data_IF_505686269841
#
_entry.id   IF_505686269841
#
_cell.length_a   1.000
_cell.length_b   1.000
_cell.length_c   1.000
_cell.angle_alpha   90.00
_cell.angle_beta   90.00
_cell.angle_gamma   90.00
#
_symmetry.space_group_name_H-M   'P 1'
#
loop_
_entity.id
_entity.type
_entity.pdbx_description
1 polymer ?
#
# COMPACT_ATOMS: atom_id res chain seq x y z
N UNK A 1 -66.98 3.88 -8.90
CA UNK A 1 -66.94 5.29 -7.81
C UNK A 1 -65.98 5.14 -6.92
N UNK A 2 -65.65 3.97 -6.37
CA UNK A 2 -64.79 3.83 -5.29
C UNK A 2 -63.24 3.69 -5.88
N UNK A 3 -63.23 2.76 -6.71
CA UNK A 3 -62.00 2.39 -7.55
C UNK A 3 -61.14 3.74 -7.96
N UNK A 4 -61.68 4.94 -8.21
CA UNK A 4 -61.33 6.02 -9.14
C UNK A 4 -59.93 6.57 -8.08
N UNK A 5 -60.80 7.15 -6.73
CA UNK A 5 -59.74 7.85 -5.50
C UNK A 5 -57.72 6.77 -5.36
N UNK A 6 -58.13 5.10 -5.34
CA UNK A 6 -57.46 4.66 -5.04
C UNK A 6 -56.20 4.18 -6.26
N UNK A 7 -57.05 4.16 -7.24
CA UNK A 7 -55.84 4.03 -8.51
C UNK A 7 -55.33 5.28 -8.91
N UNK A 8 -55.50 6.51 -8.74
CA UNK A 8 -55.33 8.13 -8.56
C UNK A 8 -54.06 7.74 -7.68
N UNK A 9 -54.12 7.53 -6.29
CA UNK A 9 -53.06 7.42 -5.37
C UNK A 9 -51.91 6.28 -5.94
N UNK A 10 -52.32 4.99 -6.41
CA UNK A 10 -51.78 3.94 -6.80
C UNK A 10 -50.48 5.23 -7.58
N UNK A 11 -51.20 5.32 -8.89
CA UNK A 11 -50.88 6.21 -9.78
C UNK A 11 -49.75 7.40 -9.69
N UNK A 12 -49.88 7.71 -8.56
CA UNK A 12 -49.64 9.27 -8.01
C UNK A 12 -48.13 8.48 -7.17
N UNK A 13 -48.18 7.63 -6.31
CA UNK A 13 -46.94 6.95 -5.62
C UNK A 13 -46.52 6.41 -6.80
N UNK A 14 -46.69 5.88 -8.07
CA UNK A 14 -45.73 4.78 -8.52
C UNK A 14 -45.16 5.78 -9.46
N UNK A 15 -45.86 6.80 -9.95
CA UNK A 15 -45.49 7.84 -11.21
C UNK A 15 -45.19 8.78 -10.75
N UNK A 16 -44.78 9.55 -9.08
CA UNK A 16 -44.08 10.64 -8.94
C UNK A 16 -43.21 10.27 -7.75
N UNK A 17 -44.17 9.51 -6.51
CA UNK A 17 -43.12 9.38 -5.19
C UNK A 17 -42.65 8.18 -5.05
N UNK A 18 -42.26 7.49 -5.75
CA UNK A 18 -41.13 6.28 -5.95
C UNK A 18 -39.99 6.83 -6.94
N UNK A 19 -40.45 7.58 -8.20
CA UNK A 19 -39.38 8.06 -8.91
C UNK A 19 -38.55 9.25 -8.23
N UNK A 20 -38.79 10.07 -7.36
CA UNK A 20 -38.56 10.79 -6.81
C UNK A 20 -37.56 10.32 -5.51
N UNK A 21 -38.20 9.60 -4.91
CA UNK A 21 -37.81 8.98 -3.71
C UNK A 21 -36.03 8.50 -4.65
N UNK A 22 -36.26 7.85 -6.10
CA UNK A 22 -35.04 6.94 -6.27
C UNK A 22 -34.00 8.08 -7.02
N UNK A 23 -34.50 9.14 -7.19
CA UNK A 23 -33.73 10.41 -7.81
C UNK A 23 -33.23 10.64 -6.52
N UNK A 24 -33.65 11.10 -5.22
CA UNK A 24 -32.63 11.17 -4.26
C UNK A 24 -31.85 10.23 -3.65
N UNK A 25 -32.42 9.13 -3.66
CA UNK A 25 -31.16 7.97 -3.33
C UNK A 25 -30.13 7.84 -4.49
N UNK A 26 -30.75 8.24 -5.43
CA UNK A 26 -28.97 8.17 -6.54
C UNK A 26 -28.34 9.28 -6.46
N UNK A 27 -28.76 10.38 -6.35
CA UNK A 27 -27.92 11.77 -5.52
C UNK A 27 -27.18 11.65 -4.60
N UNK A 28 -27.82 10.81 -3.53
CA UNK A 28 -26.85 10.52 -2.56
C UNK A 28 -25.85 9.23 -2.86
N UNK A 29 -26.01 8.24 -3.14
CA UNK A 29 -25.09 7.39 -4.00
C UNK A 29 -23.50 8.16 -4.55
N UNK A 30 -24.17 9.22 -5.68
CA UNK A 30 -23.32 10.07 -6.48
C UNK A 30 -22.33 10.84 -5.24
N UNK A 31 -22.86 11.04 -4.03
CA UNK A 31 -22.58 11.97 -3.09
C UNK A 31 -21.15 11.16 -2.51
N UNK A 32 -21.99 9.65 -2.28
CA UNK A 32 -21.01 8.41 -1.85
C UNK A 32 -19.87 8.44 -2.69
N UNK A 33 -20.26 8.16 -3.62
CA UNK A 33 -18.76 8.02 -5.00
C UNK A 33 -17.91 9.09 -4.85
N UNK A 34 -17.95 10.32 -4.96
CA UNK A 34 -16.87 11.10 -4.88
C UNK A 34 -16.18 11.09 -2.94
N UNK A 35 -16.78 10.71 -2.01
CA UNK A 35 -15.92 10.11 -1.03
C UNK A 35 -15.31 9.07 -0.89
N UNK A 36 -15.83 8.31 -1.51
CA UNK A 36 -15.00 6.73 -2.21
C UNK A 36 -14.13 7.11 -2.57
N UNK A 37 -14.17 7.84 -3.80
CA UNK A 37 -12.79 8.06 -4.45
C UNK A 37 -11.93 8.63 -4.01
N UNK A 38 -12.19 9.28 -2.84
CA UNK A 38 -10.85 9.65 -1.95
C UNK A 38 -10.70 9.00 -1.11
N UNK A 39 -11.40 8.00 -1.01
CA UNK A 39 -10.25 7.11 0.07
C UNK A 39 -9.74 5.99 -0.99
N UNK A 40 -10.16 5.60 -2.30
CA UNK A 40 -9.74 4.82 -2.47
C UNK A 40 -8.42 5.38 -3.30
N UNK A 41 -8.00 6.59 -3.48
CA UNK A 41 -6.87 7.53 -3.93
C UNK A 41 -5.67 7.29 -2.58
N UNK A 42 -6.36 7.33 -1.50
CA UNK A 42 -5.46 7.27 -0.34
C UNK A 42 -5.35 5.95 -0.21
N UNK A 43 -6.04 5.31 -0.40
CA UNK A 43 -5.75 3.63 -0.03
C UNK A 43 -4.59 3.16 -0.86
N UNK A 44 -5.01 3.64 -2.61
CA UNK A 44 -3.84 3.40 -3.57
C UNK A 44 -2.51 3.80 -2.99
N UNK A 45 -2.51 5.14 -2.68
CA UNK A 45 -0.77 5.73 -2.45
C UNK A 45 -0.45 5.12 -1.35
N UNK A 46 -0.74 4.56 -0.28
CA UNK A 46 -0.52 3.78 1.06
C UNK A 46 -0.23 2.26 0.71
N UNK A 47 -1.16 1.89 -0.41
CA UNK A 47 -0.22 0.48 -0.71
C UNK A 47 1.37 0.93 -1.51
N UNK A 48 1.41 1.78 -1.81
CA UNK A 48 3.00 1.92 -2.51
C UNK A 48 3.98 2.15 -1.66
N UNK A 49 3.53 2.11 -0.66
CA UNK A 49 4.74 2.29 0.08
C UNK A 49 5.38 0.58 1.23
N UNK A 50 6.41 0.92 0.87
CA UNK A 50 7.23 -0.56 1.15
C UNK A 50 7.34 -0.90 2.34
N UNK A 51 7.32 -0.43 3.44
CA UNK A 51 7.15 -0.07 4.96
C UNK A 51 6.01 -0.71 5.58
N UNK A 52 4.78 -0.85 4.73
CA UNK A 52 3.75 -0.83 5.41
C UNK A 52 3.17 -2.55 4.86
N UNK A 53 3.49 -2.67 3.98
CA UNK A 53 3.29 -4.29 3.70
C UNK A 53 1.90 -4.40 3.60
N UNK A 54 1.03 -3.56 2.69
CA UNK A 54 -0.33 -3.45 2.43
C UNK A 54 -0.68 -3.53 0.93
N UNK A 55 -1.17 -4.59 0.55
CA UNK A 55 -1.56 -4.73 -0.95
C UNK A 55 -3.31 -3.79 -1.15
N UNK A 56 -2.95 -2.57 -1.54
CA UNK A 56 -4.64 -2.66 -2.14
C UNK A 56 -4.29 -2.68 -4.18
N UNK A 57 -5.26 -3.70 -4.39
CA UNK A 57 -5.19 -3.76 -5.60
C UNK A 57 -6.77 -4.64 -6.05
N UNK A 58 -7.70 -3.93 -5.36
CA UNK A 58 -9.28 -4.67 -5.39
C UNK A 58 -9.22 -4.90 -7.15
N UNK A 59 -10.52 -5.70 -7.36
CA UNK A 59 -10.98 -6.22 -8.71
C UNK A 59 -11.56 -4.87 -9.28
N UNK A 60 -12.69 -4.55 -8.08
CA UNK A 60 -13.42 -3.20 -8.34
C UNK A 60 -12.96 -2.14 -7.58
N UNK A 61 -12.95 -0.41 -7.70
CA UNK A 61 -12.80 0.30 -6.33
C UNK A 61 -14.21 0.51 -5.89
N UNK A 62 -14.22 1.27 -5.02
CA UNK A 62 -15.46 1.35 -4.00
C UNK A 62 -16.51 2.49 -5.17
N UNK A 63 -15.22 3.69 -5.16
CA UNK A 63 -15.87 4.69 -6.19
C UNK A 63 -16.75 4.17 -7.60
N UNK A 64 -15.92 3.05 -8.21
CA UNK A 64 -16.88 2.22 -9.71
C UNK A 64 -18.17 1.25 -9.00
N UNK A 65 -17.67 0.47 -8.02
CA UNK A 65 -19.29 0.08 -7.49
C UNK A 65 -20.37 0.52 -7.56
N UNK A 66 -20.61 2.03 -6.73
CA UNK A 66 -21.03 2.95 -6.21
C UNK A 66 -21.81 3.54 -7.86
N UNK A 67 -20.68 3.62 -8.62
CA UNK A 67 -20.98 4.40 -9.80
C UNK A 67 -22.00 3.43 -10.68
N UNK A 68 -21.97 2.46 -10.73
CA UNK A 68 -22.71 1.19 -11.24
C UNK A 68 -23.80 1.09 -11.15
N UNK A 69 -24.42 1.33 -9.85
CA UNK A 69 -25.76 1.08 -8.68
C UNK A 69 -25.94 2.88 -9.45
N UNK A 70 -25.55 3.70 -9.48
CA UNK A 70 -25.78 5.03 -9.63
C UNK A 70 -26.56 4.97 -11.05
N UNK A 71 -25.47 4.63 -11.83
CA UNK A 71 -26.19 4.14 -13.29
C UNK A 71 -27.23 3.38 -13.15
N UNK A 72 -27.37 2.10 -12.64
CA UNK A 72 -28.57 1.05 -12.52
C UNK A 72 -30.00 1.89 -12.36
N UNK A 73 -29.51 3.01 -11.41
CA UNK A 73 -30.62 3.32 -10.71
C UNK A 73 -31.24 4.41 -11.74
N UNK A 74 -30.58 4.96 -12.65
CA UNK A 74 -31.25 6.30 -13.44
C UNK A 74 -32.06 5.87 -14.29
N UNK A 75 -31.93 4.96 -14.77
CA UNK A 75 -33.37 4.23 -15.55
C UNK A 75 -34.63 4.07 -15.49
N UNK A 76 -34.73 3.68 -14.07
CA UNK A 76 -36.04 3.44 -13.31
C UNK A 76 -37.36 4.42 -13.18
N UNK A 77 -37.19 5.44 -12.93
CA UNK A 77 -37.70 6.70 -12.97
C UNK A 77 -38.78 6.96 -14.00
N UNK A 78 -38.16 6.89 -15.13
CA UNK A 78 -39.22 7.27 -16.33
C UNK A 78 -40.08 5.67 -16.14
N UNK A 79 -39.36 4.53 -16.44
CA UNK A 79 -40.58 3.81 -16.47
C UNK A 79 -41.43 3.41 -15.26
N UNK A 80 -41.24 4.08 -13.98
CA UNK A 80 -42.60 4.10 -12.78
C UNK A 80 -43.10 5.44 -13.13
N UNK A 81 -42.89 6.32 -13.94
CA UNK A 81 -43.44 7.29 -14.47
C UNK A 81 -44.41 7.08 -15.56
N UNK A 82 -44.09 6.15 -16.26
CA UNK A 82 -45.01 5.79 -17.58
C UNK A 82 -46.04 4.80 -16.97
N UNK A 83 -45.36 4.24 -16.00
CA UNK A 83 -46.68 2.93 -15.34
C UNK A 83 -47.47 4.01 -14.64
N UNK A 84 -47.18 4.68 -13.71
CA UNK A 84 -48.08 5.72 -13.13
C UNK A 84 -48.83 6.23 -13.96
N UNK A 85 -48.47 6.71 -15.15
CA UNK A 85 -49.82 7.26 -15.92
C UNK A 85 -50.81 6.42 -16.87
N UNK A 86 -49.72 5.17 -16.76
CA UNK A 86 -50.76 3.99 -17.76
C UNK A 86 -51.73 3.34 -16.36
N UNK A 87 -51.37 3.31 -14.79
CA UNK A 87 -52.27 3.09 -14.14
C UNK A 87 -53.57 4.06 -13.73
N UNK A 88 -53.40 5.47 -13.95
CA UNK A 88 -54.29 6.58 -14.14
C UNK A 88 -55.19 6.31 -15.42
N UNK A 89 -54.68 5.98 -16.36
CA UNK A 89 -55.37 5.95 -17.68
C UNK A 89 -55.88 5.01 -18.41
N UNK A 90 -55.49 3.64 -17.16
CA UNK A 90 -56.06 2.64 -18.08
C UNK A 90 -57.46 1.83 -17.41
N UNK A 91 -58.91 1.83 -17.65
CA UNK A 91 -59.80 0.74 -18.60
C UNK A 91 -59.02 0.48 -19.39
N UNK A 92 -58.23 1.02 -20.12
CA UNK A 92 -58.09 1.00 -21.74
C UNK A 92 -57.04 0.40 -22.48
N UNK A 93 -55.79 0.26 -21.71
CA UNK A 93 -54.54 0.07 -22.29
C UNK A 93 -53.57 -1.24 -21.12
N UNK A 94 -54.68 -2.04 -21.31
CA UNK A 94 -53.72 -3.45 -20.58
C UNK A 94 -52.69 -3.90 -21.17
N UNK A 95 -52.86 -4.23 -22.06
CA UNK A 95 -51.74 -4.85 -23.35
C UNK A 95 -50.00 -3.52 -22.59
N UNK A 96 -50.38 -2.25 -22.84
CA UNK A 96 -49.47 -1.29 -22.54
C UNK A 96 -48.34 -1.53 -21.64
N UNK A 97 -50.07 -1.29 -20.11
CA UNK A 97 -49.22 -1.55 -18.83
C UNK A 97 -48.73 -2.91 -18.47
N UNK A 98 -49.03 -4.37 -19.37
CA UNK A 98 -48.38 -5.32 -18.97
C UNK A 98 -47.09 -5.62 -19.51
N UNK A 99 -46.66 -4.34 -20.27
CA UNK A 99 -45.06 -4.47 -20.99
C UNK A 99 -44.50 -3.61 -20.11
N UNK A 100 -45.18 -2.32 -19.64
CA UNK A 100 -44.27 -1.55 -18.72
C UNK A 100 -44.15 -1.84 -17.39
N UNK A 101 -44.88 -3.09 -16.98
CA UNK A 101 -44.69 -3.87 -15.89
C UNK A 101 -43.60 -4.68 -15.77
N UNK A 102 -43.27 -5.06 -17.01
CA UNK A 102 -42.46 -6.37 -17.84
C UNK A 102 -41.15 -5.82 -17.86
N UNK A 103 -40.97 -4.72 -18.14
CA UNK A 103 -39.67 -3.77 -17.91
C UNK A 103 -39.08 -3.50 -17.11
N UNK A 104 -39.95 -2.50 -16.21
CA UNK A 104 -39.77 -2.40 -15.19
C UNK A 104 -39.19 -3.48 -14.17
N UNK A 105 -39.58 -4.73 -14.21
CA UNK A 105 -39.39 -5.92 -13.32
C UNK A 105 -38.09 -6.13 -14.10
N UNK A 106 -37.53 -5.78 -14.80
CA UNK A 106 -36.07 -6.47 -15.68
C UNK A 106 -35.36 -5.61 -15.23
N UNK A 107 -35.68 -3.90 -15.44
CA UNK A 107 -34.99 -3.29 -14.80
C UNK A 107 -34.50 -2.86 -13.13
N UNK A 108 -35.75 -3.28 -12.31
CA UNK A 108 -35.82 -3.43 -10.94
C UNK A 108 -34.33 -5.14 -11.16
N UNK A 109 -34.31 -5.75 -11.73
CA UNK A 109 -33.25 -7.49 -11.92
C UNK A 109 -32.34 -6.97 -12.06
N UNK A 110 -31.96 -5.79 -13.05
CA UNK A 110 -30.68 -5.68 -12.88
C UNK A 110 -30.16 -4.76 -11.74
N UNK A 111 -30.83 -3.93 -11.67
CA UNK A 111 -30.43 -3.04 -10.58
C UNK A 111 -30.38 -3.98 -8.97
N UNK A 112 -31.03 -4.91 -8.69
CA UNK A 112 -30.63 -6.32 -7.86
C UNK A 112 -29.58 -7.01 -8.05
N UNK A 113 -29.01 -7.22 -9.26
CA UNK A 113 -27.47 -7.82 -9.90
C UNK A 113 -26.36 -7.00 -9.40
N UNK A 114 -26.52 -5.21 -9.74
CA UNK A 114 -26.23 -4.55 -9.69
C UNK A 114 -25.28 -4.28 -8.08
N UNK A 115 -26.88 -4.38 -6.87
CA UNK A 115 -26.22 -4.15 -5.85
C UNK A 115 -26.14 -5.48 -5.21
N UNK A 116 -25.98 -6.19 -5.50
CA UNK A 116 -25.02 -7.80 -4.89
C UNK A 116 -23.98 -7.20 -5.39
N UNK A 117 -23.53 -7.09 -6.54
CA UNK A 117 -22.12 -7.22 -7.39
C UNK A 117 -21.07 -5.81 -6.31
N UNK A 118 -21.91 -4.89 -5.94
CA UNK A 118 -21.13 -3.96 -5.37
C UNK A 118 -21.41 -4.44 -3.67
N UNK A 119 -21.74 -4.91 -3.35
CA UNK A 119 -22.05 -5.36 -1.64
C UNK A 119 -20.38 -5.78 -1.46
N UNK A 120 -20.45 -6.70 -2.46
CA UNK A 120 -18.99 -7.58 -2.37
C UNK A 120 -18.01 -6.63 -2.14
N UNK A 121 -18.00 -5.67 -3.49
CA UNK A 121 -16.94 -4.67 -3.33
C UNK A 121 -16.73 -3.83 -1.95
N UNK A 122 -18.14 -3.62 -1.43
CA UNK A 122 -17.84 -2.52 -0.04
C UNK A 122 -17.34 -3.74 1.33
N UNK A 123 -17.24 -5.26 0.72
CA UNK A 123 -16.81 -6.38 2.37
C UNK A 123 -15.75 -6.08 2.16
N UNK A 124 -15.31 -5.89 0.64
CA UNK A 124 -13.50 -5.93 0.71
C UNK A 124 -13.18 -4.64 0.82
N UNK A 125 -13.62 -3.77 0.79
CA UNK A 125 -13.02 -2.63 1.17
C UNK A 125 -13.36 -2.51 3.22
N UNK A 126 -14.09 -2.98 3.38
CA UNK A 126 -14.44 -2.73 4.56
C UNK A 126 -13.12 -3.82 5.45
N UNK A 127 -12.95 -4.74 4.87
CA UNK A 127 -12.20 -5.98 5.59
C UNK A 127 -10.50 -4.94 5.44
N UNK A 128 -10.13 -4.48 3.98
CA UNK A 128 -8.81 -3.46 4.36
C UNK A 128 -9.37 -2.20 4.94
N UNK A 129 -9.72 -1.79 5.46
CA UNK A 129 -9.62 -0.44 6.13
C UNK A 129 -9.64 -0.85 7.84
N UNK A 130 -10.23 -1.60 8.09
CA UNK A 130 -10.25 -2.36 9.66
C UNK A 130 -8.32 -2.81 9.24
N UNK A 131 -7.80 -3.46 8.60
CA UNK A 131 -6.51 -4.03 8.75
C UNK A 131 -5.76 -2.80 8.47
N UNK A 132 -6.15 -1.10 7.77
CA UNK A 132 -5.55 -0.15 8.36
C UNK A 132 -5.43 0.25 9.48
N UNK A 133 -6.45 0.58 10.15
CA UNK A 133 -6.76 1.13 11.14
C UNK A 133 -6.23 0.35 12.38
N UNK A 134 -6.04 -1.18 12.29
CA UNK A 134 -4.70 -1.78 12.76
C UNK A 134 -3.30 -1.53 13.10
N UNK A 135 -3.09 -0.87 11.75
CA UNK A 135 -1.84 -0.47 11.49
C UNK A 135 -1.40 1.09 12.19
N UNK A 136 -2.04 1.76 11.91
CA UNK A 136 -2.63 3.07 12.25
C UNK A 136 -2.26 3.50 13.55
N UNK A 137 -3.35 2.57 14.47
CA UNK A 137 -3.34 2.23 15.61
C UNK A 137 -2.09 1.92 16.99
N UNK A 138 -1.48 1.05 15.77
CA UNK A 138 -0.20 0.34 16.13
C UNK A 138 1.03 1.10 16.20
N UNK A 139 0.93 2.35 14.95
CA UNK A 139 2.04 3.28 15.10
C UNK A 139 1.51 4.43 15.99
N UNK A 140 0.38 4.21 16.21
CA UNK A 140 -0.30 5.61 17.24
C UNK A 140 -0.08 5.29 18.98
N UNK A 141 0.30 3.74 18.79
CA UNK A 141 0.53 3.22 20.27
C UNK A 141 2.15 3.48 20.54
N UNK A 142 2.52 3.20 19.62
CA UNK A 142 3.81 3.17 19.28
C UNK A 142 4.72 4.56 19.14
N UNK A 143 3.97 6.06 19.45
CA UNK A 143 4.59 6.96 19.21
C UNK A 143 4.89 7.25 20.70
N UNK A 144 4.18 7.29 21.88
CA UNK A 144 5.00 7.27 22.90
C UNK A 144 6.10 7.16 23.42
N UNK A 145 6.46 5.28 22.64
CA UNK A 145 7.61 4.66 22.95
C UNK A 145 8.82 5.07 21.88
N UNK A 146 8.41 5.36 20.80
CA UNK A 146 9.21 5.95 20.40
C UNK A 146 10.40 7.52 20.48
N UNK A 147 8.90 7.98 21.02
CA UNK A 147 9.12 9.54 21.26
C UNK A 147 10.14 9.60 22.56
N UNK A 148 10.21 8.45 23.73
CA UNK A 148 11.20 8.23 24.95
C UNK A 148 13.02 7.71 24.61
N UNK A 149 12.20 6.10 23.69
CA UNK A 149 13.39 5.54 23.60
C UNK A 149 14.17 5.68 22.22
N UNK A 150 13.79 6.38 21.54
CA UNK A 150 14.49 6.95 20.38
C UNK A 150 15.70 8.10 21.00
N UNK A 151 15.66 9.20 21.08
CA UNK A 151 16.34 9.94 21.84
C UNK A 151 17.25 9.17 22.87
N UNK A 152 17.06 8.30 23.86
CA UNK A 152 17.95 7.43 24.71
C UNK A 152 19.08 6.71 23.86
N UNK A 153 18.48 5.78 22.72
CA UNK A 153 19.38 5.29 21.49
C UNK A 153 20.29 5.90 20.93
N UNK A 154 19.52 7.35 21.02
CA UNK A 154 20.78 8.17 19.86
C UNK A 154 21.56 8.89 20.60
N UNK A 155 21.20 9.34 21.94
CA UNK A 155 22.10 10.21 23.20
C UNK A 155 23.53 8.47 23.34
N UNK A 156 23.14 7.21 23.66
CA UNK A 156 23.49 6.36 24.04
C UNK A 156 24.93 5.92 22.39
N UNK A 157 24.11 6.28 21.47
CA UNK A 157 24.76 5.90 20.02
C UNK A 157 25.96 7.00 20.01
N UNK A 158 25.60 8.50 20.57
CA UNK A 158 26.78 9.68 20.07
C UNK A 158 27.67 9.47 21.11
N UNK A 159 27.16 9.10 22.59
CA UNK A 159 28.08 8.81 23.69
C UNK A 159 29.36 7.42 23.08
N UNK A 160 28.84 6.36 22.84
CA UNK A 160 29.44 5.48 22.18
C UNK A 160 30.25 6.04 21.24
N UNK A 161 30.34 6.45 20.22
CA UNK A 161 30.92 7.28 19.01
C UNK A 161 32.16 8.32 19.50
N UNK A 162 31.60 8.51 20.53
CA UNK A 162 32.34 9.54 21.33
C UNK A 162 33.82 9.15 22.18
N UNK A 163 33.22 7.99 22.54
CA UNK A 163 34.35 7.22 23.29
C UNK A 163 35.18 6.42 22.52
N UNK A 164 34.83 6.09 21.56
CA UNK A 164 35.62 5.67 20.24
C UNK A 164 36.81 6.75 19.67
N UNK A 165 36.24 7.56 19.48
CA UNK A 165 36.99 8.89 19.11
C UNK A 165 38.12 9.12 19.79
N UNK A 166 37.93 9.10 21.06
CA UNK A 166 38.83 9.47 21.99
C UNK A 166 39.59 8.31 22.14
N UNK A 167 39.45 7.08 22.29
CA UNK A 167 40.90 6.06 22.00
C UNK A 167 41.21 5.91 21.24
N UNK A 168 40.70 6.46 20.03
CA UNK A 168 41.85 6.36 18.75
C UNK A 168 42.46 7.63 18.44
N UNK A 169 42.06 8.87 19.22
CA UNK A 169 42.82 10.19 19.50
C UNK A 169 44.30 10.19 20.43
N UNK A 170 43.88 9.37 21.56
CA UNK A 170 45.23 8.68 22.33
C UNK A 170 46.00 8.23 21.15
N UNK A 171 45.51 7.25 20.96
CA UNK A 171 46.80 6.48 19.58
C UNK A 171 47.47 6.99 18.81
N UNK A 172 46.79 8.33 18.05
CA UNK A 172 47.56 9.15 17.11
C UNK A 172 48.06 10.05 18.24
N UNK A 173 48.20 10.81 19.34
CA UNK A 173 49.30 11.34 19.75
C UNK A 173 50.37 10.74 20.11
N UNK A 174 50.55 9.65 20.20
CA UNK A 174 51.76 8.67 20.75
C UNK A 174 52.78 9.01 19.34
N UNK A 175 51.85 9.20 17.83
CA UNK A 175 52.63 9.57 16.80
C UNK A 175 53.02 10.28 17.01
N UNK A 176 52.41 11.48 16.86
CA UNK A 176 53.15 12.62 16.68
C UNK A 176 53.87 13.05 17.75
N UNK A 177 54.28 12.13 18.95
CA UNK A 177 55.28 12.21 20.12
C UNK A 177 56.68 11.41 19.59
N UNK A 178 56.81 10.64 18.42
CA UNK A 178 58.05 10.34 17.72
C UNK A 178 59.03 10.01 19.11
N UNK A 179 59.06 8.64 19.15
CA UNK A 179 60.30 8.40 19.84
C UNK A 179 61.01 8.15 18.83
N UNK A 180 62.47 8.69 18.00
CA UNK A 180 63.27 8.68 17.10
C UNK A 180 63.02 7.06 17.03
N UNK A 181 62.83 6.57 15.56
CA UNK A 181 63.26 5.43 15.28
C UNK A 181 64.96 5.18 15.03
N UNK A 182 65.60 4.56 15.99
CA UNK A 182 67.07 4.87 16.11
C UNK A 182 67.44 3.69 14.35
N UNK A 183 67.73 4.95 13.30
CA UNK A 183 68.37 4.81 11.91
C UNK A 183 69.71 4.56 12.19
N UNK A 184 69.88 2.98 12.40
CA UNK A 184 71.09 2.35 12.42
C UNK A 184 72.07 3.09 11.42
N UNK A 185 73.11 3.62 12.06
CA UNK A 185 74.07 4.14 11.04
C UNK A 185 74.38 3.08 10.07
N UNK A 186 74.13 3.94 8.39
CA UNK A 186 74.65 3.40 7.08
C UNK A 186 76.18 2.94 7.03
N UNK A 187 76.85 2.02 8.17
CA UNK A 187 77.65 1.14 8.40
C UNK A 187 77.75 0.14 8.05
N UNK A 188 76.76 -0.62 8.00
CA UNK A 188 76.56 -1.97 7.47
C UNK A 188 75.88 -2.07 6.37
N UNK A 189 77.04 -1.98 5.40
CA UNK A 189 76.81 -2.26 4.19
C UNK A 189 78.06 -3.76 3.74
N UNK A 190 77.84 -4.89 3.97
CA UNK A 190 78.55 -5.82 3.35
C UNK A 190 79.51 -5.33 2.58
N UNK A 191 80.73 -5.21 2.75
CA UNK A 191 81.51 -5.12 1.24
C UNK A 191 81.34 -5.62 0.02
N UNK A 192 81.12 -5.27 -1.34
CA UNK A 192 80.78 -6.00 -2.30
C UNK A 192 82.20 -6.80 -2.71
N UNK A 193 82.01 -8.29 -2.33
CA UNK A 193 82.78 -9.28 -3.21
C UNK A 193 83.90 -8.46 -3.95
N UNK A 194 84.83 -8.50 -3.57
CA UNK A 194 85.85 -9.24 -4.22
C UNK A 194 86.52 -10.41 -5.27
N UNK A 195 85.98 -10.12 -6.12
CA UNK A 195 86.70 -11.82 -7.19
C UNK A 195 87.03 -12.58 -6.31
N UNK A 196 87.28 -13.83 -7.04
CA UNK A 196 88.03 -14.94 -6.31
C UNK A 196 89.49 -15.05 -7.42
N UNK A 197 90.49 -15.64 -6.51
CA UNK A 197 91.65 -15.86 -7.14
C UNK A 197 91.49 -17.22 -7.61
N UNK A 198 91.62 -17.71 -8.88
CA UNK A 198 91.89 -19.06 -9.39
C UNK A 198 92.46 -20.24 -8.63
N UNK A 199 91.47 -21.24 -8.31
CA UNK A 199 92.50 -22.73 -8.11
C UNK A 199 92.95 -23.15 -7.21
N UNK A 200 92.32 -23.77 -6.46
CA UNK A 200 92.71 -25.72 -6.08
C UNK A 200 91.89 -26.58 -5.49
N UNK A 201 91.47 -27.36 -5.68
CA UNK A 201 90.31 -28.28 -5.90
C UNK A 201 90.90 -29.11 -4.36
N UNK A 202 90.06 -29.40 -3.31
CA UNK A 202 90.74 -30.49 -2.23
C UNK A 202 89.35 -31.54 -1.85
N UNK A 203 89.36 -32.83 -2.10
CA UNK A 203 88.71 -33.39 -2.08
C UNK A 203 87.81 -34.32 -0.69
N UNK A 204 86.99 -33.14 -0.09
CA UNK A 204 86.33 -33.82 1.10
C UNK A 204 85.12 -33.41 1.22
N UNK A 205 84.07 -33.64 0.45
CA UNK A 205 82.64 -33.38 1.07
C UNK A 205 81.69 -34.11 0.08
N UNK A 206 81.23 -35.25 -0.34
CA UNK A 206 80.52 -36.27 -1.27
C UNK A 206 79.82 -36.51 0.31
N UNK A 207 78.23 -36.82 0.12
CA UNK A 207 77.36 -37.48 0.85
C UNK A 207 76.63 -36.32 1.76
N UNK A 208 75.44 -35.76 0.72
CA UNK A 208 74.53 -36.24 0.60
C UNK A 208 72.97 -36.56 2.03
N UNK A 209 72.16 -36.29 2.05
CA UNK A 209 70.92 -35.39 1.05
C UNK A 209 70.12 -34.74 2.20
N UNK A 210 69.02 -34.35 1.88
CA UNK A 210 67.96 -33.28 1.80
C UNK A 210 67.01 -34.45 1.85
N UNK A 211 66.13 -34.57 3.62
CA UNK A 211 64.86 -35.30 3.29
C UNK A 211 63.83 -33.48 3.95
N UNK A 212 62.92 -33.67 2.35
CA UNK A 212 62.21 -33.11 2.56
C UNK A 212 60.62 -33.79 2.83
N UNK A 213 60.15 -32.71 4.14
CA UNK A 213 58.51 -33.53 4.27
C UNK A 213 57.49 -32.07 4.55
N UNK A 214 56.26 -32.19 3.28
CA UNK A 214 55.14 -31.48 3.39
C UNK A 214 54.67 -31.14 4.86
#
# INVERSE_FOLDING_TARGET
DSTTPALQTVGDLVGTGVPAALTAANATIRTAQKSAETVDGVLTILSQLPLLNIAYSPEVPLSQALNDISVSLESLPAGLEQLGEQVTESVSNLPTLASATRDLGAAVGDVNTTLNDSRLAVQEYQALVLRYKAVVDFVRDATPVITFIFPLLLSLLIFWIMVVQVSTARRGWEWLRGEPVPVAPATAMPPLEALPPAGQPDAAQIAAPVERTV
#
